data_IF_086600951928
#
_entry.id   IF_086600951928
#
_cell.length_a   1.000
_cell.length_b   1.000
_cell.length_c   1.000
_cell.angle_alpha   90.00
_cell.angle_beta   90.00
_cell.angle_gamma   90.00
#
_symmetry.space_group_name_H-M   'P 1'
#
loop_
_entity.id
_entity.type
_entity.pdbx_description
1 polymer ?
#
# COMPACT_ATOMS: atom_id res chain seq x y z
N UNK A 1 34.48 2.23 -14.72
CA UNK A 1 34.00 1.27 -15.68
C UNK A 1 32.81 0.43 -14.91
N UNK A 2 31.44 0.55 -14.97
CA UNK A 2 30.69 -0.19 -13.98
C UNK A 2 29.90 -1.44 -14.65
N UNK A 3 29.72 -2.72 -14.78
CA UNK A 3 29.53 -3.90 -15.02
C UNK A 3 28.44 -3.94 -15.97
N UNK A 4 27.70 -4.50 -16.90
CA UNK A 4 26.39 -3.96 -17.79
C UNK A 4 25.28 -5.05 -16.89
N UNK A 5 25.43 -5.83 -16.48
CA UNK A 5 24.90 -6.93 -16.17
C UNK A 5 23.69 -6.98 -15.11
N UNK A 6 23.09 -5.93 -15.24
CA UNK A 6 22.04 -5.86 -14.05
C UNK A 6 20.28 -5.28 -14.52
N UNK A 7 20.02 -5.07 -16.41
CA UNK A 7 18.95 -5.24 -17.39
C UNK A 7 18.21 -6.89 -17.49
N UNK A 8 18.80 -7.53 -17.31
CA UNK A 8 18.46 -9.02 -18.00
C UNK A 8 17.67 -10.15 -17.57
N UNK A 9 16.94 -9.58 -15.83
CA UNK A 9 16.33 -10.37 -15.05
C UNK A 9 14.67 -9.95 -14.46
N UNK A 10 14.25 -8.63 -15.12
CA UNK A 10 13.08 -8.34 -15.13
C UNK A 10 12.16 -9.34 -15.45
N UNK A 11 11.36 -10.61 -14.97
CA UNK A 11 9.85 -11.36 -15.11
C UNK A 11 8.96 -10.01 -15.43
N UNK A 12 7.98 -9.95 -16.99
CA UNK A 12 7.25 -9.60 -17.63
C UNK A 12 6.38 -8.60 -16.48
N UNK A 13 6.78 -7.35 -16.22
CA UNK A 13 6.85 -6.05 -15.08
C UNK A 13 4.60 -5.82 -15.08
N UNK A 14 4.08 -6.99 -15.46
CA UNK A 14 2.71 -6.54 -14.70
C UNK A 14 2.73 -6.44 -13.21
N UNK A 15 3.50 -4.77 -13.16
CA UNK A 15 3.21 -4.18 -11.72
C UNK A 15 1.69 -4.58 -10.94
N UNK A 16 1.39 -5.14 -10.36
CA UNK A 16 0.51 -5.04 -9.93
C UNK A 16 -0.45 -3.83 -8.78
N UNK A 17 -1.07 -2.93 -9.72
CA UNK A 17 -1.40 -1.96 -8.84
C UNK A 17 -2.47 -2.22 -8.08
N UNK A 18 -1.89 -1.48 -6.63
CA UNK A 18 -2.29 -1.41 -5.44
C UNK A 18 -4.09 -1.03 -5.70
N UNK A 19 -4.40 -0.49 -6.84
CA UNK A 19 -5.53 0.02 -7.28
C UNK A 19 -6.45 -1.38 -7.61
N UNK A 20 -6.00 -2.64 -7.54
CA UNK A 20 -6.40 -3.93 -7.72
C UNK A 20 -6.66 -4.28 -6.55
N UNK A 21 -6.08 -4.32 -5.04
CA UNK A 21 -5.93 -5.10 -3.77
C UNK A 21 -7.37 -4.41 -3.21
N UNK A 22 -8.15 -5.57 -2.29
CA UNK A 22 -8.74 -5.02 -1.34
C UNK A 22 -7.74 -4.19 -0.13
N UNK A 23 -8.35 -2.92 -0.32
CA UNK A 23 -7.97 -1.81 0.88
C UNK A 23 -8.89 -1.44 1.44
N UNK A 24 -9.16 -2.45 2.75
CA UNK A 24 -10.33 -1.82 3.71
C UNK A 24 -10.12 -0.51 4.31
N UNK A 25 -9.63 0.11 4.37
CA UNK A 25 -9.38 1.64 4.39
C UNK A 25 -10.17 2.66 3.82
N UNK A 26 -10.58 2.20 2.62
CA UNK A 26 -11.10 2.55 1.66
C UNK A 26 -12.42 1.98 1.00
N UNK A 27 -12.70 0.95 1.59
CA UNK A 27 -13.81 0.10 1.12
C UNK A 27 -15.45 0.24 2.17
N UNK A 28 -16.47 0.94 1.52
CA UNK A 28 -17.10 1.69 2.23
C UNK A 28 -18.37 0.37 3.12
N UNK A 29 -17.65 -0.61 2.52
CA UNK A 29 -18.43 -2.38 3.91
C UNK A 29 -17.24 -2.21 4.61
N UNK A 30 -16.36 -1.63 5.35
CA UNK A 30 -15.18 -2.22 6.32
C UNK A 30 -16.10 -1.46 7.35
N UNK A 31 -14.75 -1.83 8.18
CA UNK A 31 -15.37 -1.13 9.47
C UNK A 31 -13.94 -0.70 9.76
N UNK A 32 -13.00 0.00 8.83
CA UNK A 32 -11.95 0.54 8.81
C UNK A 32 -11.82 1.95 7.91
N UNK A 33 -13.27 1.99 7.33
CA UNK A 33 -13.76 3.26 6.64
C UNK A 33 -13.78 4.05 7.10
N UNK A 34 -13.30 5.16 6.51
CA UNK A 34 -13.99 6.67 6.55
C UNK A 34 -14.16 7.43 5.38
N UNK A 35 -14.76 8.25 5.46
CA UNK A 35 -15.48 9.28 3.49
C UNK A 35 -14.24 9.87 3.79
N UNK A 36 -13.29 10.43 4.33
CA UNK A 36 -12.02 11.19 3.94
C UNK A 36 -10.74 10.10 4.02
N UNK A 37 -11.26 8.84 3.81
CA UNK A 37 -9.62 7.90 4.07
C UNK A 37 -9.12 7.57 2.25
N UNK A 38 -7.85 8.12 2.62
CA UNK A 38 -7.18 7.69 1.02
C UNK A 38 -5.88 6.87 1.15
N UNK A 39 -5.17 5.46 -0.10
CA UNK A 39 -4.15 5.25 0.53
C UNK A 39 -3.44 5.58 -0.80
N UNK A 40 -1.67 5.61 -0.14
CA UNK A 40 -1.37 6.16 -1.40
C UNK A 40 0.31 5.16 -0.34
N UNK A 41 1.31 5.67 -1.78
CA UNK A 41 2.86 5.30 -1.33
C UNK A 41 2.84 3.65 -1.40
N UNK A 42 1.98 3.12 -2.28
CA UNK A 42 2.12 1.81 -2.65
C UNK A 42 3.59 1.18 -3.22
N UNK A 43 4.30 -0.09 -3.01
CA UNK A 43 5.31 -0.66 -3.46
C UNK A 43 5.12 -2.29 -3.23
N UNK A 44 5.92 -2.39 -4.30
CA UNK A 44 5.77 -4.11 -4.34
C UNK A 44 7.36 -4.29 -3.43
N UNK A 45 7.75 -5.38 -3.05
CA UNK A 45 9.00 -5.84 -2.31
C UNK A 45 9.17 -6.81 -2.64
N UNK A 46 9.56 -7.34 -3.93
CA UNK A 46 10.22 -8.12 -4.43
C UNK A 46 11.30 -9.29 -3.69
N UNK A 47 12.31 -8.29 -3.18
CA UNK A 47 13.37 -8.75 -1.96
C UNK A 47 12.29 -10.03 -1.11
N UNK A 48 11.39 -9.87 -1.18
CA UNK A 48 10.58 -10.79 -0.10
C UNK A 48 9.61 -12.02 -0.72
N UNK A 49 9.80 -11.90 -2.28
CA UNK A 49 8.74 -12.78 -2.49
C UNK A 49 9.40 -14.16 -2.44
N UNK A 50 8.20 -14.87 -2.15
CA UNK A 50 8.77 -16.64 -1.97
C UNK A 50 7.54 -17.02 -3.18
N UNK A 51 7.85 -18.23 -3.48
CA UNK A 51 6.52 -19.67 -3.72
C UNK A 51 5.20 -18.63 -4.33
N UNK A 52 5.85 -17.81 -5.37
CA UNK A 52 4.64 -17.05 -5.82
C UNK A 52 3.72 -15.78 -5.39
N UNK A 53 4.13 -15.82 -4.10
CA UNK A 53 3.49 -14.48 -2.87
C UNK A 53 4.11 -13.32 -3.10
N UNK A 54 4.09 -12.13 -3.72
CA UNK A 54 4.34 -10.94 -3.78
C UNK A 54 4.11 -9.85 -2.06
N UNK A 55 5.29 -9.62 -1.55
CA UNK A 55 4.82 -8.59 -0.38
C UNK A 55 4.62 -7.27 -1.13
N UNK A 56 3.54 -6.55 -1.05
CA UNK A 56 3.43 -5.30 -1.06
C UNK A 56 2.75 -4.08 0.11
N UNK A 57 3.39 -3.46 -0.24
CA UNK A 57 2.75 -2.25 1.16
C UNK A 57 2.18 -1.06 0.68
N UNK A 58 1.08 -0.54 1.44
CA UNK A 58 0.63 0.63 1.11
C UNK A 58 0.36 1.45 2.52
N UNK A 59 0.63 2.90 2.60
CA UNK A 59 0.25 3.98 3.85
C UNK A 59 -1.74 4.57 3.21
N UNK A 60 -1.99 4.45 4.52
CA UNK A 60 -3.25 5.07 4.37
C UNK A 60 -3.20 6.45 5.36
N UNK A 61 -4.14 7.35 4.74
CA UNK A 61 -4.04 8.69 5.06
C UNK A 61 -5.85 9.04 5.43
N UNK A 62 -6.41 10.14 5.97
CA UNK A 62 -7.42 11.39 5.85
C UNK A 62 -7.39 12.68 5.64
N UNK A 63 -8.49 12.78 4.47
CA UNK A 63 -8.31 14.40 4.44
C UNK A 63 -8.93 15.36 4.82
N UNK A 64 -9.41 14.77 6.21
CA UNK A 64 -10.05 15.80 7.46
C UNK A 64 -8.85 17.03 7.47
N UNK A 65 -8.89 17.94 8.00
CA UNK A 65 -8.10 19.07 8.18
C UNK A 65 -7.27 18.65 9.20
N UNK A 66 -5.66 18.97 8.89
CA UNK A 66 -4.53 18.45 9.95
C UNK A 66 -4.78 19.57 10.76
N UNK A 67 -5.21 21.21 10.86
CA UNK A 67 -5.40 21.70 12.22
C UNK A 67 -6.89 21.15 13.26
N UNK A 68 -7.17 20.98 12.63
CA UNK A 68 -8.60 19.87 13.39
C UNK A 68 -8.04 19.17 15.00
N UNK A 69 -7.91 19.08 15.82
CA UNK A 69 -7.82 18.43 16.84
C UNK A 69 -8.57 16.49 17.02
N UNK A 70 -9.61 17.21 16.65
CA UNK A 70 -10.33 15.59 16.34
C UNK A 70 -10.31 15.28 14.95
N UNK A 71 -9.49 15.56 14.23
CA UNK A 71 -9.66 15.08 12.45
C UNK A 71 -9.54 13.34 12.94
N UNK A 72 -9.93 12.50 11.78
CA UNK A 72 -9.87 11.67 11.69
C UNK A 72 -8.41 10.42 12.34
N UNK A 73 -7.80 10.87 11.48
CA UNK A 73 -6.10 10.75 11.34
C UNK A 73 -5.67 10.86 12.75
N UNK A 74 -5.55 11.98 13.61
CA UNK A 74 -5.52 11.89 15.21
C UNK A 74 -5.79 11.04 16.32
N UNK A 75 -7.10 10.89 16.26
CA UNK A 75 -7.94 9.67 17.01
C UNK A 75 -7.56 8.27 16.59
N UNK A 76 -7.14 7.84 15.17
CA UNK A 76 -6.87 6.62 14.51
C UNK A 76 -5.82 6.81 13.88
N UNK A 77 -4.42 6.46 14.79
CA UNK A 77 -3.24 6.77 14.44
C UNK A 77 -2.69 5.32 13.58
N UNK A 78 -3.39 4.00 13.89
CA UNK A 78 -3.38 2.92 12.81
C UNK A 78 -3.48 3.62 11.43
N UNK A 79 -3.81 4.41 10.85
CA UNK A 79 -3.82 4.59 9.23
C UNK A 79 -2.90 5.52 9.36
N UNK A 80 -2.29 6.05 10.01
CA UNK A 80 -0.79 6.28 9.60
C UNK A 80 0.32 5.29 9.70
N UNK A 81 0.23 4.31 9.24
CA UNK A 81 1.66 3.11 9.46
C UNK A 81 1.20 2.58 7.99
N UNK A 82 2.64 1.60 7.08
CA UNK A 82 2.41 0.76 6.71
C UNK A 82 1.73 0.04 6.71
N UNK A 83 0.65 -1.26 6.18
CA UNK A 83 0.36 -2.18 5.83
C UNK A 83 0.64 -3.25 4.96
N UNK A 84 1.12 -4.19 5.37
CA UNK A 84 1.98 -5.24 4.18
C UNK A 84 0.96 -5.97 4.22
N UNK A 85 0.95 -6.15 2.93
CA UNK A 85 0.05 -7.29 2.20
C UNK A 85 0.35 -8.56 0.99
N UNK A 86 0.22 -9.65 1.24
CA UNK A 86 0.37 -10.62 0.23
C UNK A 86 -0.39 -11.20 -0.77
N UNK A 87 0.07 -10.90 -1.44
CA UNK A 87 -0.45 -11.55 -2.90
C UNK A 87 0.10 -12.47 -3.77
N UNK A 88 -0.88 -13.49 -4.08
CA UNK A 88 -0.12 -14.73 -5.37
C UNK A 88 -0.75 -14.14 -6.73
N UNK A 89 0.35 -14.39 -7.41
CA UNK A 89 0.72 -14.14 -8.73
C UNK A 89 1.49 -15.19 -9.66
#
# INVERSE_FOLDING_TARGET
MASPDLEQSRPNNRALSIAFLPVPEVDPKSKLYDKGNFCYAGKEHIEFSRDKILVVTYVCNSADDMQSQTSFLRRNLFLYRPVVKEISY
#
